data_IF_029164295581
#
_entry.id   IF_029164295581
#
_cell.length_a   1.000
_cell.length_b   1.000
_cell.length_c   1.000
_cell.angle_alpha   90.00
_cell.angle_beta   90.00
_cell.angle_gamma   90.00
#
_symmetry.space_group_name_H-M   'P 1'
#
loop_
_entity.id
_entity.type
_entity.pdbx_description
1 polymer ?
#
# COMPACT_ATOMS: atom_id res chain seq x y z
N UNK A 1 47.79 -35.23 32.62
CA UNK A 1 46.94 -34.16 31.81
C UNK A 1 47.03 -32.78 32.28
N UNK A 2 47.73 -31.94 32.05
CA UNK A 2 47.73 -31.09 30.73
C UNK A 2 46.60 -30.35 30.88
N UNK A 3 46.49 -28.67 30.58
CA UNK A 3 47.46 -28.32 30.68
C UNK A 3 46.49 -26.76 30.04
N UNK A 4 47.19 -25.45 30.11
CA UNK A 4 47.01 -24.20 29.81
C UNK A 4 45.38 -23.10 30.21
N UNK A 5 45.62 -22.34 31.37
CA UNK A 5 44.65 -21.17 30.88
C UNK A 5 45.68 -19.79 30.82
N UNK A 6 45.41 -19.21 29.92
CA UNK A 6 46.20 -18.09 29.34
C UNK A 6 45.93 -16.76 29.69
N UNK A 7 46.76 -16.14 30.40
CA UNK A 7 46.44 -14.98 30.71
C UNK A 7 46.12 -13.86 29.48
N UNK A 8 45.54 -12.85 29.56
CA UNK A 8 45.50 -11.58 28.10
C UNK A 8 45.47 -10.53 29.19
N UNK A 9 46.08 -9.76 28.79
CA UNK A 9 45.99 -8.14 29.69
C UNK A 9 45.51 -7.22 28.50
N UNK A 10 44.62 -6.18 29.04
CA UNK A 10 44.32 -5.28 28.06
C UNK A 10 44.94 -3.85 28.48
N UNK A 11 45.47 -3.13 27.76
CA UNK A 11 45.66 -1.84 28.28
C UNK A 11 44.97 -0.80 28.37
N UNK A 12 44.97 0.34 29.38
CA UNK A 12 44.32 1.43 29.05
C UNK A 12 44.99 2.32 28.76
N UNK A 13 45.18 2.71 27.62
CA UNK A 13 45.90 4.34 27.04
C UNK A 13 44.76 5.26 27.29
N UNK A 14 45.08 7.07 26.98
CA UNK A 14 44.25 7.79 28.16
C UNK A 14 43.16 8.93 27.37
N UNK A 15 42.39 9.22 28.48
CA UNK A 15 41.36 10.44 28.35
C UNK A 15 41.90 11.81 27.72
N UNK A 16 42.00 12.10 26.81
CA UNK A 16 42.12 13.57 26.04
C UNK A 16 40.98 14.55 26.08
N UNK A 17 41.80 15.64 26.94
CA UNK A 17 41.07 16.73 26.91
C UNK A 17 41.01 17.98 25.90
N UNK A 18 40.33 18.17 25.11
CA UNK A 18 40.02 19.02 24.11
C UNK A 18 39.20 20.27 24.41
N UNK A 19 39.97 21.16 24.89
CA UNK A 19 39.55 23.03 25.35
C UNK A 19 39.36 23.51 23.49
N UNK A 20 38.00 24.19 23.23
CA UNK A 20 37.92 25.09 22.05
C UNK A 20 37.43 26.36 22.64
N UNK A 21 38.12 27.06 22.45
CA UNK A 21 38.43 28.64 22.16
C UNK A 21 37.10 29.53 21.72
N UNK A 22 36.69 30.55 22.15
CA UNK A 22 35.72 31.41 22.09
C UNK A 22 36.10 32.22 20.19
N UNK A 23 35.27 32.58 19.24
CA UNK A 23 35.30 33.40 18.50
C UNK A 23 33.94 33.21 17.63
N UNK A 24 33.16 34.06 16.91
CA UNK A 24 33.39 35.63 17.26
C UNK A 24 32.06 36.47 17.44
N UNK A 25 32.01 37.27 18.31
CA UNK A 25 31.28 38.70 17.82
C UNK A 25 31.40 39.45 16.54
N UNK A 26 30.26 40.02 15.62
CA UNK A 26 29.63 40.96 16.15
C UNK A 26 29.20 41.45 14.86
N UNK A 27 28.06 41.91 15.07
CA UNK A 27 26.95 42.59 14.13
C UNK A 27 27.81 44.01 13.08
N UNK A 28 26.77 44.11 11.66
CA UNK A 28 25.85 45.00 11.24
C UNK A 28 25.15 45.12 10.28
N UNK A 29 24.01 45.57 9.87
CA UNK A 29 23.51 46.93 10.02
C UNK A 29 23.57 48.22 8.88
N UNK A 30 22.94 47.70 7.75
CA UNK A 30 22.63 49.01 6.87
C UNK A 30 21.77 48.64 6.25
N UNK A 31 20.07 49.16 6.15
CA UNK A 31 19.79 50.41 6.26
C UNK A 31 19.33 51.52 4.77
N UNK A 32 18.45 52.25 4.97
CA UNK A 32 18.02 53.47 4.34
C UNK A 32 17.63 52.24 2.74
N UNK A 33 16.76 52.30 1.61
CA UNK A 33 16.15 54.03 1.57
C UNK A 33 15.11 53.72 0.60
N UNK A 34 13.36 54.04 0.22
CA UNK A 34 12.86 55.32 0.39
C UNK A 34 11.70 55.49 0.61
N UNK A 35 10.37 56.65 -0.10
CA UNK A 35 8.97 56.49 1.14
C UNK A 35 7.76 56.54 -0.14
N UNK A 36 6.85 56.46 0.47
CA UNK A 36 5.27 57.05 0.28
C UNK A 36 4.59 57.06 -1.46
N UNK A 37 3.32 56.63 -1.67
CA UNK A 37 2.45 57.42 -1.72
C UNK A 37 0.93 56.62 -0.81
N UNK A 38 0.22 57.29 -0.12
CA UNK A 38 -1.55 56.69 0.14
C UNK A 38 -2.48 57.75 -0.01
N UNK A 39 -3.66 56.48 -0.85
CA UNK A 39 -5.07 57.69 -0.47
C UNK A 39 -5.44 56.98 -0.29
N UNK A 40 -6.50 57.11 0.79
CA UNK A 40 -7.99 56.57 1.19
C UNK A 40 -8.82 55.92 0.98
N UNK A 41 -9.30 55.43 2.41
CA UNK A 41 -10.22 54.61 2.82
C UNK A 41 -12.12 54.88 1.84
N UNK A 42 -12.57 53.80 1.85
CA UNK A 42 -13.92 53.60 1.14
C UNK A 42 -14.24 52.53 1.69
N UNK A 43 -15.36 52.43 2.33
CA UNK A 43 -16.49 51.02 2.26
C UNK A 43 -16.39 49.98 3.10
N UNK A 44 -17.31 49.55 3.58
CA UNK A 44 -17.22 48.11 4.88
C UNK A 44 -18.22 47.62 4.34
N UNK A 45 -17.51 46.25 3.47
CA UNK A 45 -18.22 45.18 3.36
C UNK A 45 -18.93 43.90 4.06
N UNK A 46 -19.71 43.49 4.02
CA UNK A 46 -20.42 42.78 4.88
C UNK A 46 -19.56 40.90 5.05
N UNK A 47 -19.45 40.37 6.10
CA UNK A 47 -19.28 38.96 6.25
C UNK A 47 -19.69 37.74 5.64
N UNK A 48 -19.79 36.81 4.33
CA UNK A 48 -20.80 36.10 4.23
C UNK A 48 -20.89 34.99 4.94
N UNK A 49 -22.20 34.38 5.13
CA UNK A 49 -22.38 33.22 5.76
C UNK A 49 -21.81 31.87 5.33
N UNK A 50 -21.88 31.13 6.38
CA UNK A 50 -20.51 29.81 6.36
C UNK A 50 -21.81 29.37 5.72
N UNK A 51 -20.86 28.55 4.72
CA UNK A 51 -21.62 27.08 3.89
C UNK A 51 -21.23 26.04 4.24
N UNK A 52 -21.99 24.81 4.49
CA UNK A 52 -21.83 23.80 4.74
C UNK A 52 -21.02 23.10 3.95
N UNK A 53 -19.68 22.63 4.08
CA UNK A 53 -18.85 21.39 3.21
C UNK A 53 -19.12 20.14 3.83
N UNK A 54 -19.54 19.19 3.04
CA UNK A 54 -19.76 17.67 3.33
C UNK A 54 -18.00 17.20 3.45
N UNK A 55 -17.84 16.30 4.46
CA UNK A 55 -16.69 15.37 4.74
C UNK A 55 -16.89 14.57 4.22
N UNK A 56 -15.56 13.95 3.36
CA UNK A 56 -15.39 12.38 2.70
C UNK A 56 -14.68 11.81 3.72
N UNK A 57 -15.20 10.30 4.17
CA UNK A 57 -13.78 9.72 5.05
C UNK A 57 -13.21 9.34 4.72
N UNK A 58 -11.96 9.75 5.90
CA UNK A 58 -10.49 9.10 5.60
C UNK A 58 -9.92 7.90 5.77
N UNK A 59 -9.21 7.07 5.29
CA UNK A 59 -9.39 5.59 5.05
C UNK A 59 -7.86 5.56 6.24
N UNK A 60 -7.72 4.13 6.99
CA UNK A 60 -6.68 4.21 8.80
C UNK A 60 -5.38 4.17 8.21
N UNK A 61 -4.67 4.99 8.33
CA UNK A 61 -3.02 5.09 8.15
C UNK A 61 -2.46 4.05 9.44
N UNK A 62 -1.76 2.90 9.31
CA UNK A 62 -1.43 2.25 10.53
C UNK A 62 0.29 2.78 10.27
N UNK A 63 0.76 3.43 12.06
CA UNK A 63 1.64 4.39 11.98
C UNK A 63 2.52 3.41 12.39
N UNK A 64 3.52 3.02 12.02
CA UNK A 64 4.95 2.67 12.40
C UNK A 64 6.22 3.56 12.88
N UNK A 65 6.21 3.99 14.07
CA UNK A 65 7.69 4.51 14.63
C UNK A 65 8.77 3.77 14.16
N UNK A 66 9.78 4.66 13.43
CA UNK A 66 11.35 4.00 13.59
C UNK A 66 12.30 5.78 14.11
N UNK A 67 13.05 5.54 14.99
CA UNK A 67 14.28 6.72 15.54
C UNK A 67 15.21 6.69 14.80
N UNK A 68 15.72 8.13 13.98
CA UNK A 68 16.64 8.07 13.95
C UNK A 68 18.49 8.41 14.68
N UNK A 69 19.55 9.06 14.21
CA UNK A 69 20.44 8.52 14.92
C UNK A 69 21.49 9.26 15.21
N UNK A 70 22.70 8.96 15.90
CA UNK A 70 23.48 9.21 15.92
C UNK A 70 25.12 8.17 16.48
N UNK A 71 25.80 8.01 15.75
CA UNK A 71 26.98 7.30 16.19
C UNK A 71 27.87 6.68 14.58
N UNK A 72 28.60 7.15 13.63
CA UNK A 72 29.35 6.88 12.74
C UNK A 72 30.57 6.76 13.01
N UNK A 73 31.18 5.98 13.31
CA UNK A 73 32.67 5.25 12.61
C UNK A 73 32.91 3.80 12.63
N UNK A 74 32.40 3.17 13.55
CA UNK A 74 32.84 1.52 14.01
C UNK A 74 32.12 1.07 13.98
N UNK A 75 31.40 1.03 12.64
CA UNK A 75 29.98 0.61 12.71
C UNK A 75 29.87 -0.24 11.11
N UNK A 76 31.11 -0.33 10.37
CA UNK A 76 30.72 -0.81 8.59
C UNK A 76 30.62 -1.88 8.31
N UNK A 77 31.54 -3.43 9.55
CA UNK A 77 31.85 -4.63 9.77
C UNK A 77 30.26 -4.75 10.30
N UNK A 78 29.64 -4.25 11.46
CA UNK A 78 28.64 -4.90 12.14
C UNK A 78 27.46 -4.17 11.24
N UNK A 79 27.30 -3.18 10.09
CA UNK A 79 26.40 -3.19 9.37
C UNK A 79 26.26 -4.12 8.30
N UNK A 80 27.25 -4.90 7.41
CA UNK A 80 27.59 -5.85 6.64
C UNK A 80 26.85 -7.24 7.31
N UNK A 81 27.10 -7.59 8.35
CA UNK A 81 26.37 -8.56 9.35
C UNK A 81 25.02 -8.33 9.81
N UNK A 82 24.64 -7.31 9.89
CA UNK A 82 23.35 -6.99 10.28
C UNK A 82 22.72 -6.95 8.71
N UNK A 83 22.74 -6.13 8.13
CA UNK A 83 22.62 -6.02 6.44
C UNK A 83 22.54 -7.72 5.60
N UNK A 84 23.09 -8.52 6.00
CA UNK A 84 22.42 -10.42 5.73
C UNK A 84 21.52 -10.61 6.70
N UNK A 85 22.00 -10.42 7.75
CA UNK A 85 20.36 -10.67 8.78
C UNK A 85 19.31 -10.32 8.31
N UNK A 86 19.21 -9.08 7.75
CA UNK A 86 17.62 -7.67 7.25
C UNK A 86 17.17 -8.34 6.19
N UNK A 87 18.48 -8.87 5.28
CA UNK A 87 18.04 -9.26 4.00
C UNK A 87 17.32 -10.89 4.09
N UNK A 88 17.55 -11.86 5.26
CA UNK A 88 17.73 -12.88 5.30
C UNK A 88 15.64 -12.83 6.28
N UNK A 89 16.19 -11.62 7.00
CA UNK A 89 14.32 -11.38 7.87
C UNK A 89 13.29 -10.71 6.62
N UNK A 90 13.82 -9.86 5.99
CA UNK A 90 12.85 -9.60 5.34
C UNK A 90 12.07 -10.10 3.69
N UNK A 91 12.92 -11.40 3.59
CA UNK A 91 12.41 -12.23 2.49
C UNK A 91 10.86 -12.67 2.84
N UNK A 92 11.19 -13.42 4.54
CA UNK A 92 10.10 -14.29 5.61
C UNK A 92 9.02 -13.38 5.47
N UNK A 93 8.45 -12.11 5.59
CA UNK A 93 7.92 -11.49 6.12
C UNK A 93 6.25 -11.26 5.32
N UNK A 94 6.51 -11.16 3.75
CA UNK A 94 5.42 -10.82 2.64
C UNK A 94 4.36 -12.32 2.80
N UNK A 95 4.72 -13.58 3.47
CA UNK A 95 3.75 -14.56 3.27
C UNK A 95 3.51 -14.43 4.44
N UNK A 96 3.59 -13.88 5.58
CA UNK A 96 2.90 -13.92 6.94
C UNK A 96 1.70 -13.50 7.37
N UNK A 97 1.41 -12.10 6.48
CA UNK A 97 -0.08 -11.75 6.73
C UNK A 97 -1.36 -12.60 6.22
N UNK A 98 -1.15 -12.89 4.70
CA UNK A 98 -1.80 -13.99 4.16
C UNK A 98 -2.34 -14.94 5.14
N UNK A 99 -1.14 -15.66 5.64
CA UNK A 99 -1.60 -16.74 6.61
C UNK A 99 -2.28 -16.74 7.91
N UNK A 100 -2.26 -15.47 8.00
CA UNK A 100 -3.10 -14.84 9.06
C UNK A 100 -4.77 -15.07 8.68
N UNK A 101 -4.93 -14.42 7.90
CA UNK A 101 -6.88 -14.37 6.99
C UNK A 101 -6.77 -15.59 6.45
N UNK A 102 -5.99 -16.31 5.65
CA UNK A 102 -6.17 -17.94 5.22
C UNK A 102 -6.39 -18.26 6.71
N UNK A 103 -5.87 -18.45 7.60
CA UNK A 103 -5.93 -19.12 8.96
C UNK A 103 -7.50 -18.74 9.23
N UNK A 104 -7.72 -17.36 9.33
CA UNK A 104 -9.28 -16.90 10.08
C UNK A 104 -9.85 -17.68 9.05
N UNK A 105 -10.21 -17.78 7.88
CA UNK A 105 -11.34 -18.08 6.94
C UNK A 105 -11.35 -19.51 7.02
N UNK A 106 -9.99 -20.18 6.94
CA UNK A 106 -9.94 -21.84 6.93
C UNK A 106 -10.55 -22.07 8.60
N UNK A 107 -10.45 -21.56 9.49
CA UNK A 107 -11.40 -22.14 10.72
C UNK A 107 -12.70 -21.43 10.79
N UNK A 108 -13.34 -20.87 10.31
CA UNK A 108 -14.56 -20.53 9.85
C UNK A 108 -15.28 -21.42 8.90
N UNK A 109 -14.40 -21.98 7.82
CA UNK A 109 -15.00 -22.59 6.27
C UNK A 109 -15.41 -23.65 6.99
N UNK A 110 -13.97 -24.79 7.63
CA UNK A 110 -13.90 -25.97 8.01
C UNK A 110 -15.01 -25.96 8.92
N UNK A 111 -15.48 -24.95 10.12
CA UNK A 111 -16.42 -25.33 11.08
C UNK A 111 -18.09 -25.53 10.09
N UNK A 112 -17.93 -24.29 9.27
CA UNK A 112 -19.38 -24.54 8.30
C UNK A 112 -19.18 -25.94 7.90
N UNK A 113 -18.35 -26.45 7.10
CA UNK A 113 -18.01 -27.42 6.13
C UNK A 113 -18.72 -29.02 7.24
N UNK A 114 -18.06 -28.64 8.31
CA UNK A 114 -18.08 -29.75 9.61
C UNK A 114 -19.51 -30.03 9.84
N UNK A 115 -20.15 -28.44 10.21
CA UNK A 115 -21.79 -28.75 10.59
C UNK A 115 -22.45 -29.33 9.29
N UNK A 116 -22.29 -28.55 7.91
CA UNK A 116 -22.72 -29.58 6.70
C UNK A 116 -22.64 -30.97 6.63
N UNK A 117 -21.55 -31.52 6.74
CA UNK A 117 -21.18 -32.89 6.68
C UNK A 117 -22.12 -33.18 8.28
N UNK A 118 -22.34 -32.75 9.11
CA UNK A 118 -23.20 -33.15 10.42
C UNK A 118 -24.42 -34.13 9.72
N UNK A 119 -24.86 -32.35 9.15
CA UNK A 119 -26.26 -32.15 8.86
C UNK A 119 -26.59 -33.41 7.78
N UNK A 120 -25.87 -33.50 7.12
CA UNK A 120 -25.75 -34.64 5.29
C UNK A 120 -26.48 -35.90 6.42
N UNK A 121 -25.00 -36.42 7.09
CA UNK A 121 -24.71 -37.68 7.92
C UNK A 121 -26.46 -37.36 8.71
N UNK A 122 -26.25 -36.87 9.29
CA UNK A 122 -27.97 -37.11 10.36
C UNK A 122 -29.20 -37.24 9.45
N UNK A 123 -29.15 -36.38 7.81
CA UNK A 123 -30.74 -36.83 7.62
C UNK A 123 -30.15 -38.01 6.61
N UNK A 124 -28.92 -38.14 5.93
CA UNK A 124 -28.81 -40.01 5.71
C UNK A 124 -29.10 -40.95 6.19
N UNK A 125 -28.40 -41.09 7.31
CA UNK A 125 -28.79 -42.03 8.93
C UNK A 125 -30.26 -42.15 9.12
N UNK A 126 -31.27 -41.01 9.18
CA UNK A 126 -32.77 -40.52 9.18
C UNK A 126 -33.66 -41.26 7.91
N UNK A 127 -32.63 -41.44 6.77
CA UNK A 127 -33.33 -41.95 5.67
C UNK A 127 -32.97 -43.29 5.73
N UNK A 128 -31.86 -43.80 6.10
CA UNK A 128 -31.05 -45.28 5.75
C UNK A 128 -32.23 -45.97 6.82
N UNK A 129 -32.11 -45.42 8.11
CA UNK A 129 -33.59 -45.91 8.93
C UNK A 129 -34.68 -46.28 8.98
N UNK A 130 -35.38 -45.16 8.63
CA UNK A 130 -36.46 -44.87 8.11
C UNK A 130 -37.03 -45.69 6.92
N UNK A 131 -35.85 -46.46 5.90
CA UNK A 131 -36.49 -46.82 5.09
C UNK A 131 -36.27 -48.44 5.33
N UNK A 132 -35.21 -48.88 6.13
CA UNK A 132 -35.36 -50.08 7.30
C UNK A 132 -36.22 -50.52 8.38
N UNK A 133 -36.61 -49.39 9.07
CA UNK A 133 -37.98 -49.63 9.54
C UNK A 133 -39.07 -49.45 9.00
N UNK A 134 -39.03 -49.43 7.55
CA UNK A 134 -40.34 -49.49 7.08
C UNK A 134 -40.10 -50.91 6.29
N UNK A 135 -39.05 -51.59 6.06
CA UNK A 135 -39.68 -52.90 6.09
C UNK A 135 -39.57 -54.17 6.47
N UNK A 136 -38.75 -54.01 7.90
CA UNK A 136 -38.70 -55.48 9.06
C UNK A 136 -39.86 -55.29 9.93
N UNK A 137 -40.76 -55.87 10.11
CA UNK A 137 -42.14 -55.87 10.87
C UNK A 137 -41.88 -56.14 12.22
N UNK A 138 -41.00 -56.74 13.26
CA UNK A 138 -40.81 -57.40 14.31
C UNK A 138 -40.18 -56.44 15.04
N UNK A 139 -38.87 -55.88 15.38
CA UNK A 139 -38.25 -55.42 16.58
C UNK A 139 -38.62 -53.82 16.53
N UNK A 140 -39.52 -53.11 15.57
CA UNK A 140 -39.78 -51.97 14.94
C UNK A 140 -39.55 -51.11 16.00
N UNK A 141 -40.10 -51.21 17.42
CA UNK A 141 -40.14 -50.03 17.97
C UNK A 141 -38.85 -49.91 18.86
N UNK A 142 -37.70 -50.84 19.31
CA UNK A 142 -36.87 -50.37 20.28
C UNK A 142 -35.49 -49.53 19.13
N UNK A 143 -35.66 -49.81 18.30
CA UNK A 143 -34.52 -49.11 16.98
C UNK A 143 -35.49 -47.81 16.77
N UNK A 144 -36.70 -47.83 16.82
CA UNK A 144 -36.92 -46.07 16.86
C UNK A 144 -37.00 -45.90 18.13
N UNK A 145 -36.79 -46.35 19.10
CA UNK A 145 -36.40 -45.38 20.44
C UNK A 145 -35.04 -45.23 20.74
N UNK A 146 -33.78 -46.32 20.15
CA UNK A 146 -33.00 -45.90 20.53
C UNK A 146 -32.18 -44.55 19.72
N UNK A 147 -33.02 -45.01 17.79
CA UNK A 147 -32.60 -43.53 17.19
C UNK A 147 -32.68 -42.38 17.54
N UNK A 148 -34.26 -42.59 17.84
CA UNK A 148 -34.49 -41.18 18.76
C UNK A 148 -33.45 -40.67 19.61
N UNK A 149 -33.17 -41.47 20.57
CA UNK A 149 -32.68 -40.64 21.73
C UNK A 149 -31.02 -40.20 21.07
N UNK A 150 -30.96 -41.16 20.26
CA UNK A 150 -29.50 -40.63 19.70
C UNK A 150 -29.75 -39.24 18.96
N UNK A 151 -30.86 -38.82 18.66
CA UNK A 151 -31.01 -37.66 17.53
C UNK A 151 -30.95 -36.43 18.93
N UNK A 152 -31.74 -37.05 19.50
CA UNK A 152 -31.82 -35.73 20.81
C UNK A 152 -30.55 -35.39 21.67
N UNK A 153 -29.62 -36.55 21.96
CA UNK A 153 -28.20 -35.75 21.75
C UNK A 153 -27.18 -35.44 20.98
N UNK A 154 -27.78 -35.77 19.67
CA UNK A 154 -27.06 -35.21 18.33
C UNK A 154 -27.38 -33.40 18.51
N UNK A 155 -28.48 -33.04 18.32
CA UNK A 155 -29.49 -31.87 18.85
C UNK A 155 -28.83 -31.14 20.02
N UNK A 156 -28.61 -31.58 21.29
CA UNK A 156 -27.77 -31.17 22.34
C UNK A 156 -26.94 -30.88 21.76
N UNK A 157 -25.84 -31.73 21.29
CA UNK A 157 -24.23 -31.53 21.24
C UNK A 157 -24.07 -29.96 20.35
N UNK A 158 -25.27 -30.20 18.74
CA UNK A 158 -24.89 -28.86 18.26
C UNK A 158 -25.16 -27.55 19.19
N UNK A 159 -26.79 -28.10 19.54
CA UNK A 159 -26.81 -26.42 20.55
C UNK A 159 -25.43 -26.22 21.40
N UNK A 160 -24.68 -26.96 22.24
CA UNK A 160 -23.58 -26.53 23.06
C UNK A 160 -22.42 -25.92 21.98
N UNK A 161 -22.40 -26.36 21.00
CA UNK A 161 -21.46 -26.25 19.99
C UNK A 161 -21.47 -24.78 19.27
N UNK A 162 -23.49 -23.89 18.96
CA UNK A 162 -23.04 -23.24 18.46
C UNK A 162 -22.99 -22.21 19.41
N UNK A 163 -23.73 -22.52 20.86
CA UNK A 163 -23.77 -20.96 21.74
C UNK A 163 -22.35 -21.29 22.63
N UNK A 164 -21.42 -21.89 22.63
CA UNK A 164 -19.98 -21.90 22.86
C UNK A 164 -18.64 -20.79 21.67
N UNK A 165 -19.65 -20.99 20.70
CA UNK A 165 -19.32 -19.77 19.96
C UNK A 165 -20.21 -18.87 19.93
N UNK A 166 -20.96 -18.25 20.20
CA UNK A 166 -22.10 -17.03 20.29
C UNK A 166 -21.25 -16.57 21.45
N UNK A 167 -20.97 -17.48 22.38
CA UNK A 167 -20.57 -16.56 23.38
C UNK A 167 -18.64 -16.31 23.61
N UNK A 168 -18.36 -16.70 23.12
CA UNK A 168 -16.54 -16.93 22.20
C UNK A 168 -16.73 -15.36 21.73
N UNK A 169 -17.20 -15.57 20.70
CA UNK A 169 -17.80 -14.32 19.53
C UNK A 169 -17.66 -12.98 20.70
N UNK A 170 -18.93 -13.15 21.76
CA UNK A 170 -19.84 -11.49 22.19
C UNK A 170 -18.27 -11.48 23.54
N UNK A 171 -17.81 -12.34 24.00
CA UNK A 171 -16.49 -12.47 24.94
C UNK A 171 -15.42 -11.70 23.91
N UNK A 172 -15.17 -11.62 22.97
CA UNK A 172 -14.48 -11.02 21.72
C UNK A 172 -14.41 -9.57 21.58
N UNK A 173 -15.68 -9.14 20.83
CA UNK A 173 -16.45 -8.02 21.21
C UNK A 173 -16.29 -7.52 22.34
N UNK A 174 -16.70 -8.05 23.78
CA UNK A 174 -16.42 -7.31 24.78
C UNK A 174 -14.96 -6.50 25.46
N UNK A 175 -13.67 -7.97 24.84
CA UNK A 175 -12.46 -7.56 25.14
C UNK A 175 -12.04 -6.83 23.46
N UNK A 176 -12.49 -6.29 22.81
CA UNK A 176 -12.19 -5.03 22.33
C UNK A 176 -12.94 -3.63 22.38
N UNK A 177 -11.90 -2.82 23.13
CA UNK A 177 -12.09 -1.46 23.45
C UNK A 177 -13.07 -0.63 22.71
N UNK A 178 -14.31 -0.74 22.68
CA UNK A 178 -15.16 -0.19 22.00
C UNK A 178 -14.28 1.41 21.64
N UNK A 179 -14.19 2.26 21.01
CA UNK A 179 -13.51 3.14 20.11
C UNK A 179 -14.38 4.18 20.75
N UNK A 180 -14.79 4.82 22.50
CA UNK A 180 -15.56 5.59 23.32
C UNK A 180 -14.23 6.82 23.19
N UNK A 181 -14.73 7.49 21.57
CA UNK A 181 -13.83 8.43 21.49
C UNK A 181 -15.01 9.54 22.02
N UNK A 182 -14.90 10.20 23.19
CA UNK A 182 -16.21 11.17 23.79
C UNK A 182 -16.63 11.94 22.98
N UNK A 183 -17.48 11.72 21.66
CA UNK A 183 -18.07 12.97 20.79
C UNK A 183 -18.94 14.01 21.18
N UNK A 184 -19.29 13.75 22.87
CA UNK A 184 -20.14 14.58 23.25
C UNK A 184 -18.90 15.37 24.16
N UNK A 185 -19.31 16.87 24.28
CA UNK A 185 -18.61 17.39 24.88
C UNK A 185 -18.74 17.71 26.00
N UNK A 186 -20.45 17.05 26.47
CA UNK A 186 -20.86 16.98 27.83
C UNK A 186 -20.22 16.07 29.23
N UNK A 187 -19.40 14.90 28.53
CA UNK A 187 -18.86 13.74 29.30
C UNK A 187 -17.66 13.96 29.99
N UNK A 188 -17.13 15.15 29.32
CA UNK A 188 -15.95 15.86 29.57
C UNK A 188 -15.67 16.95 30.37
N UNK A 189 -14.86 17.30 31.85
CA UNK A 189 -14.78 18.92 31.37
C UNK A 189 -14.27 19.69 30.73
N UNK A 190 -14.90 20.70 30.72
CA UNK A 190 -14.26 21.55 28.81
C UNK A 190 -13.00 21.53 29.02
N UNK A 191 -11.98 22.12 30.01
CA UNK A 191 -10.52 22.04 30.22
C UNK A 191 -9.59 21.33 29.39
N UNK A 192 -10.37 20.07 30.10
CA UNK A 192 -10.09 18.76 29.48
C UNK A 192 -10.21 18.04 28.04
N UNK A 193 -10.87 19.10 27.18
CA UNK A 193 -12.06 18.70 25.91
C UNK A 193 -10.69 20.20 25.36
N UNK A 194 -10.76 20.64 25.29
CA UNK A 194 -9.73 21.84 25.34
C UNK A 194 -8.19 21.51 25.36
N UNK A 195 -7.75 20.81 25.85
CA UNK A 195 -6.33 19.94 25.67
C UNK A 195 -6.66 19.30 25.03
N UNK A 196 -7.34 18.37 25.13
CA UNK A 196 -7.89 17.29 23.89
C UNK A 196 -7.48 18.17 22.16
N UNK A 197 -8.17 18.74 22.44
CA UNK A 197 -8.37 19.52 21.21
C UNK A 197 -7.24 20.60 20.71
N UNK A 198 -6.18 21.10 21.10
CA UNK A 198 -5.05 21.45 21.06
C UNK A 198 -3.90 20.24 20.82
N UNK A 199 -3.95 19.19 21.71
CA UNK A 199 -3.21 17.87 21.06
C UNK A 199 -3.25 17.01 19.88
N UNK A 200 -4.77 17.29 19.62
CA UNK A 200 -5.06 16.71 18.29
C UNK A 200 -5.14 17.77 16.95
N UNK A 201 -5.08 18.90 17.51
CA UNK A 201 -4.72 19.87 16.31
C UNK A 201 -3.24 20.05 15.90
N UNK A 202 -2.31 20.01 17.06
CA UNK A 202 -1.03 20.28 16.87
C UNK A 202 -0.62 18.67 16.51
N UNK A 203 -1.27 17.47 16.72
CA UNK A 203 -0.58 16.68 16.13
C UNK A 203 -0.78 16.15 14.49
N UNK A 204 -1.89 16.67 14.36
CA UNK A 204 -2.73 16.93 12.87
C UNK A 204 -1.44 17.85 11.80
N UNK A 205 -1.25 19.11 12.24
CA UNK A 205 -0.75 20.33 11.62
C UNK A 205 1.01 19.54 11.63
N UNK A 206 1.91 18.77 12.98
CA UNK A 206 2.91 18.11 12.66
C UNK A 206 2.27 16.62 11.66
N UNK A 207 1.72 16.07 11.61
CA UNK A 207 1.07 15.30 10.86
C UNK A 207 1.11 15.68 9.34
N UNK A 208 0.35 16.68 8.75
CA UNK A 208 0.31 17.48 7.66
C UNK A 208 2.22 17.73 6.97
N UNK A 209 2.90 18.48 8.05
CA UNK A 209 3.96 18.82 7.34
C UNK A 209 4.75 17.70 7.77
N UNK A 210 4.76 16.31 8.16
CA UNK A 210 5.55 15.66 8.25
C UNK A 210 5.15 14.57 6.94
N UNK A 211 4.05 14.54 6.30
CA UNK A 211 4.00 14.21 4.80
C UNK A 211 5.18 14.98 3.80
N UNK A 212 6.19 13.57 3.32
CA UNK A 212 6.94 13.87 2.53
C UNK A 212 6.65 15.22 1.30
N UNK A 213 6.10 15.67 1.48
CA UNK A 213 5.79 17.06 0.37
C UNK A 213 6.93 17.81 -0.58
N UNK A 214 7.85 17.12 -0.10
CA UNK A 214 9.06 17.51 -0.66
C UNK A 214 10.18 16.53 -0.78
N UNK A 215 9.82 15.14 -0.69
CA UNK A 215 10.90 14.16 -0.63
C UNK A 215 10.82 13.77 -2.23
N UNK A 216 11.52 14.42 -3.42
CA UNK A 216 12.04 14.30 -4.40
C UNK A 216 12.52 12.49 -4.78
N UNK A 217 11.95 11.55 -4.78
CA UNK A 217 12.55 10.48 -4.76
C UNK A 217 13.14 10.56 -6.59
N UNK A 218 14.02 10.01 -7.06
CA UNK A 218 14.35 9.94 -8.10
C UNK A 218 13.29 9.01 -9.01
N UNK A 219 13.04 8.62 -10.21
CA UNK A 219 12.67 8.48 -10.81
C UNK A 219 10.79 8.31 -10.40
N UNK A 220 10.45 9.00 -9.44
CA UNK A 220 9.32 8.89 -9.06
C UNK A 220 8.71 10.10 -9.81
N UNK A 221 7.69 11.02 -9.55
CA UNK A 221 6.29 12.16 -10.40
C UNK A 221 6.13 13.13 -8.82
N UNK A 222 6.62 13.81 -8.67
CA UNK A 222 5.96 14.98 -7.89
C UNK A 222 4.47 14.97 -7.31
N UNK A 223 4.97 15.10 -6.14
CA UNK A 223 3.23 14.65 -5.73
C UNK A 223 2.45 16.26 -5.81
N UNK A 224 1.12 16.59 -6.30
CA UNK A 224 0.32 17.90 -6.69
C UNK A 224 0.67 17.92 -8.51
N UNK A 225 1.55 17.03 -9.10
CA UNK A 225 1.66 16.72 -10.42
C UNK A 225 0.86 15.81 -11.24
N UNK A 226 0.38 16.07 -12.49
CA UNK A 226 0.14 14.85 -12.88
C UNK A 226 0.48 13.45 -13.18
N UNK A 227 1.72 13.24 -12.47
CA UNK A 227 2.89 12.13 -12.23
C UNK A 227 2.56 11.42 -11.15
N UNK A 228 1.91 11.89 -10.23
CA UNK A 228 1.70 11.70 -8.75
C UNK A 228 1.38 10.27 -8.53
N UNK A 229 2.07 9.82 -7.78
CA UNK A 229 2.37 8.00 -7.87
C UNK A 229 2.67 7.40 -9.14
N UNK A 230 3.26 8.08 -9.53
CA UNK A 230 3.40 6.97 -11.00
C UNK A 230 5.32 6.96 -10.70
N UNK A 231 6.19 6.03 -10.95
CA UNK A 231 7.16 5.50 -11.43
C UNK A 231 7.74 5.85 -13.00
N UNK A 232 8.46 6.60 -13.21
CA UNK A 232 8.66 7.11 -14.34
C UNK A 232 9.23 5.76 -15.00
N UNK A 233 10.13 5.18 -14.56
CA UNK A 233 10.83 3.57 -15.68
C UNK A 233 9.38 2.76 -16.02
N UNK A 234 8.43 2.32 -14.99
CA UNK A 234 7.45 1.66 -15.12
C UNK A 234 6.24 2.23 -16.42
N UNK A 235 5.81 3.60 -15.96
CA UNK A 235 5.23 4.31 -16.67
C UNK A 235 5.54 4.58 -18.03
N UNK A 236 6.90 4.44 -18.59
CA UNK A 236 7.73 4.46 -19.82
C UNK A 236 7.56 3.35 -20.41
N UNK A 237 7.57 1.96 -19.69
CA UNK A 237 7.39 0.61 -20.39
C UNK A 237 6.51 0.10 -20.43
N UNK A 238 5.40 0.93 -20.15
CA UNK A 238 4.13 0.38 -19.73
C UNK A 238 3.32 1.15 -20.82
N UNK A 239 3.50 1.97 -21.65
CA UNK A 239 3.16 2.57 -23.56
C UNK A 239 3.23 0.99 -24.26
N UNK A 240 4.24 0.55 -24.09
CA UNK A 240 5.27 -0.30 -25.34
C UNK A 240 3.96 -1.45 -25.71
N UNK A 241 2.79 -1.65 -24.88
CA UNK A 241 1.60 -2.53 -25.67
C UNK A 241 0.62 -1.70 -26.12
N UNK A 242 0.23 -0.45 -25.27
CA UNK A 242 -0.30 0.82 -26.40
C UNK A 242 0.33 0.51 -27.77
N UNK A 243 1.37 1.06 -27.96
CA UNK A 243 2.36 1.36 -28.94
C UNK A 243 2.28 0.08 -30.28
N UNK A 244 2.27 -0.54 -29.55
CA UNK A 244 2.39 -2.24 -30.05
C UNK A 244 0.67 -2.64 -30.44
N UNK A 245 0.01 -2.55 -30.37
CA UNK A 245 -1.44 -2.96 -30.57
C UNK A 245 -2.22 -1.23 -31.74
N UNK A 246 -1.42 -0.43 -31.69
CA UNK A 246 -2.12 0.75 -32.78
C UNK A 246 -1.03 0.51 -33.61
N UNK A 247 0.55 -0.15 -33.67
CA UNK A 247 0.68 -0.30 -35.06
C UNK A 247 0.75 -1.95 -35.68
N UNK A 248 1.05 -2.69 -34.74
CA UNK A 248 1.11 -3.85 -34.93
C UNK A 248 0.38 -5.27 -34.44
N UNK A 249 -1.10 -5.21 -34.10
CA UNK A 249 -2.06 -5.57 -33.47
C UNK A 249 -1.56 -7.24 -33.77
N UNK A 250 -1.71 -7.79 -34.73
CA UNK A 250 -1.70 -9.06 -34.78
C UNK A 250 -0.15 -9.76 -34.88
N UNK A 251 1.04 -8.86 -34.49
CA UNK A 251 1.69 -9.26 -34.07
C UNK A 251 2.50 -10.09 -32.88
N UNK A 252 2.92 -11.56 -33.23
CA UNK A 252 3.10 -12.68 -32.01
C UNK A 252 4.74 -12.37 -31.70
N UNK A 253 4.93 -11.16 -31.20
CA UNK A 253 6.31 -11.12 -30.53
C UNK A 253 6.16 -10.92 -28.86
N UNK A 254 7.43 -11.09 -28.08
CA UNK A 254 7.55 -11.22 -26.61
C UNK A 254 7.10 -9.33 -26.51
N UNK A 255 6.77 -9.63 -25.65
CA UNK A 255 5.92 -7.70 -24.99
C UNK A 255 6.29 -6.81 -25.05
N UNK A 256 8.30 -7.61 -24.56
CA UNK A 256 9.39 -5.89 -24.20
C UNK A 256 10.08 -5.95 -25.55
N UNK A 257 9.50 -6.95 -27.06
CA UNK A 257 10.56 -6.32 -28.20
C UNK A 257 10.53 -5.32 -28.89
N UNK A 258 11.74 -4.42 -29.41
CA UNK A 258 11.19 -3.38 -29.90
C UNK A 258 11.15 -3.96 -31.63
N UNK A 259 11.40 -4.59 -32.19
CA UNK A 259 11.92 -5.30 -33.21
C UNK A 259 10.10 -4.93 -34.45
N UNK A 260 9.23 -5.13 -33.96
CA UNK A 260 7.91 -5.56 -34.74
C UNK A 260 7.32 -3.96 -34.90
N UNK A 261 7.82 -2.76 -33.98
CA UNK A 261 7.72 -1.68 -33.92
C UNK A 261 8.61 -0.98 -35.85
N UNK A 262 9.76 -1.38 -35.31
CA UNK A 262 10.66 -0.91 -36.88
C UNK A 262 10.07 -1.54 -38.14
N UNK A 263 9.69 -2.83 -37.87
CA UNK A 263 9.26 -3.69 -39.13
C UNK A 263 8.01 -2.85 -39.63
N UNK A 264 7.07 -2.44 -39.13
CA UNK A 264 5.38 -1.77 -39.14
C UNK A 264 6.13 -0.24 -39.51
N UNK A 265 7.07 0.09 -38.82
CA UNK A 265 7.57 1.73 -39.31
C UNK A 265 8.10 1.90 -40.64
N UNK A 266 8.71 0.70 -41.18
CA UNK A 266 9.12 0.19 -42.62
C UNK A 266 8.27 0.03 -43.85
N UNK A 267 7.28 -0.63 -43.04
CA UNK A 267 6.07 -0.66 -44.00
C UNK A 267 5.25 0.37 -43.95
N UNK A 268 4.82 1.32 -43.20
CA UNK A 268 4.57 2.76 -43.23
C UNK A 268 5.69 3.83 -44.40
N UNK A 269 5.04 3.88 -45.74
CA UNK A 269 5.49 4.86 -46.43
C UNK A 269 5.12 6.57 -46.21
N UNK A 270 5.62 6.98 -44.82
CA UNK A 270 5.62 8.69 -44.24
C UNK A 270 6.59 8.89 -44.50
N UNK A 271 7.38 9.20 -45.96
CA UNK A 271 8.44 10.00 -45.96
C UNK A 271 9.73 9.34 -45.08
N UNK A 272 9.73 8.70 -43.59
CA UNK A 272 10.70 8.16 -42.94
C UNK A 272 10.16 9.35 -41.46
N UNK A 273 9.20 9.85 -41.47
CA UNK A 273 8.56 10.90 -40.32
C UNK A 273 8.43 10.09 -39.00
N UNK A 274 8.18 8.79 -39.20
CA UNK A 274 6.72 7.36 -38.40
C UNK A 274 8.34 6.97 -38.07
N UNK A 275 8.96 6.62 -38.81
CA UNK A 275 10.63 6.04 -38.57
C UNK A 275 11.64 6.80 -37.24
N UNK A 276 11.57 8.34 -37.60
CA UNK A 276 12.15 8.82 -36.64
C UNK A 276 11.43 9.26 -35.23
N UNK A 277 10.29 8.89 -35.41
CA UNK A 277 9.58 8.98 -33.94
C UNK A 277 9.62 7.59 -33.51
N UNK A 278 9.49 6.51 -33.94
CA UNK A 278 10.00 5.54 -33.52
C UNK A 278 11.52 4.99 -32.48
N UNK A 279 12.14 5.38 -33.87
CA UNK A 279 13.99 5.73 -33.35
C UNK A 279 13.86 6.22 -31.59
N UNK A 280 13.38 7.31 -32.02
CA UNK A 280 13.54 8.10 -30.78
C UNK A 280 12.71 7.51 -29.51
N UNK A 281 11.47 6.83 -29.50
CA UNK A 281 10.84 6.10 -29.01
C UNK A 281 11.31 5.03 -28.28
N UNK A 282 12.54 4.42 -29.17
CA UNK A 282 12.79 2.90 -29.01
C UNK A 282 14.29 3.92 -28.35
N UNK A 283 15.05 4.63 -28.29
CA UNK A 283 16.08 5.09 -27.61
C UNK A 283 15.62 5.81 -26.01
N UNK A 284 14.39 6.26 -25.81
CA UNK A 284 13.93 6.52 -24.92
C UNK A 284 13.61 5.24 -23.59
N UNK A 285 12.99 3.94 -24.05
CA UNK A 285 12.50 2.96 -23.71
C UNK A 285 13.98 1.94 -23.31
N UNK A 286 14.60 2.28 -24.09
CA UNK A 286 16.12 1.54 -23.90
C UNK A 286 17.08 2.25 -22.22
N UNK A 287 16.77 3.29 -22.62
CA UNK A 287 16.87 4.31 -21.65
C UNK A 287 16.40 4.29 -20.45
N UNK A 288 15.23 4.13 -20.45
CA UNK A 288 14.38 3.42 -19.08
C UNK A 288 14.61 2.05 -18.88
N UNK A 289 14.72 1.07 -19.51
CA UNK A 289 15.11 -0.06 -19.13
C UNK A 289 16.75 -0.31 -18.65
N UNK A 290 18.14 0.03 -19.47
CA UNK A 290 19.31 0.08 -19.14
C UNK A 290 20.09 0.86 -17.92
N UNK A 291 19.14 2.41 -18.31
CA UNK A 291 20.08 3.33 -17.68
C UNK A 291 20.23 3.53 -16.12
N UNK A 292 21.55 3.69 -15.83
CA UNK A 292 21.99 3.49 -14.38
C UNK A 292 21.32 4.62 -13.41
N UNK A 293 20.90 5.66 -13.80
CA UNK A 293 20.19 7.02 -13.34
C UNK A 293 18.75 6.75 -13.84
N UNK A 294 17.64 6.58 -13.27
CA UNK A 294 16.57 7.10 -13.26
C UNK A 294 16.05 7.49 -13.97
N UNK A 295 14.73 7.98 -15.04
CA UNK A 295 14.66 8.45 -15.64
C UNK A 295 13.76 9.57 -14.88
N UNK A 296 13.49 10.72 -15.73
CA UNK A 296 13.41 11.87 -15.13
C UNK A 296 11.75 12.70 -15.93
N UNK A 297 10.68 13.45 -15.50
CA UNK A 297 9.52 14.13 -15.41
C UNK A 297 9.49 14.02 -17.13
N UNK A 298 10.77 14.96 -17.46
CA UNK A 298 11.28 15.01 -19.01
C UNK A 298 11.19 14.05 -20.22
N UNK A 299 11.67 12.91 -19.71
CA UNK A 299 11.88 11.64 -20.14
C UNK A 299 10.27 11.26 -20.06
N UNK A 300 9.56 11.33 -19.27
CA UNK A 300 8.03 10.47 -19.31
C UNK A 300 7.08 11.32 -20.64
N UNK A 301 7.48 12.67 -19.92
CA UNK A 301 6.57 13.52 -20.88
C UNK A 301 6.70 13.66 -22.36
N UNK A 302 8.24 13.03 -22.62
CA UNK A 302 8.80 12.98 -24.07
C UNK A 302 8.06 11.57 -24.79
N UNK A 303 8.04 10.56 -23.82
CA UNK A 303 7.22 9.75 -24.49
C UNK A 303 6.13 9.48 -24.40
N UNK A 304 5.00 10.29 -23.35
CA UNK A 304 3.78 10.35 -23.87
C UNK A 304 3.24 11.46 -24.80
N UNK A 305 4.28 12.13 -25.28
CA UNK A 305 3.87 13.20 -26.29
C UNK A 305 3.95 12.50 -27.65
N UNK A 306 5.33 11.23 -27.66
CA UNK A 306 6.22 10.61 -29.18
C UNK A 306 4.88 9.83 -29.19
N UNK A 307 4.37 9.18 -28.14
CA UNK A 307 2.83 7.91 -28.15
C UNK A 307 1.69 8.64 -29.34
N UNK A 308 1.78 9.86 -28.83
CA UNK A 308 0.55 10.82 -28.98
C UNK A 308 0.07 10.83 -30.51
N UNK A 309 1.51 11.20 -30.60
CA UNK A 309 1.88 11.96 -31.90
C UNK A 309 2.19 10.63 -33.21
N UNK A 310 2.39 9.85 -32.74
CA UNK A 310 2.35 8.27 -33.60
C UNK A 310 0.78 7.59 -33.51
N UNK A 311 -0.10 7.44 -32.78
CA UNK A 311 -1.45 7.14 -32.48
C UNK A 311 -2.56 8.07 -33.34
N UNK A 312 -1.70 9.56 -33.15
CA UNK A 312 -2.96 10.58 -34.13
C UNK A 312 -2.59 10.30 -35.79
N UNK A 313 -1.25 10.30 -35.57
CA UNK A 313 -0.61 10.37 -37.27
C UNK A 313 -1.18 8.58 -37.92
N UNK A 314 -1.24 7.74 -36.92
CA UNK A 314 -2.16 6.69 -37.77
C UNK A 314 -3.51 6.46 -37.92
N UNK A 315 -4.07 7.14 -36.64
CA UNK A 315 -5.54 7.59 -37.01
C UNK A 315 -6.47 8.26 -37.91
N UNK A 316 -5.15 9.75 -38.03
CA UNK A 316 -5.54 10.53 -39.14
C UNK A 316 -5.24 9.60 -40.69
N UNK A 317 -4.51 8.86 -40.80
CA UNK A 317 -4.38 7.75 -42.24
C UNK A 317 -5.37 6.62 -42.48
N UNK A 318 -5.96 6.26 -41.22
CA UNK A 318 -6.56 4.99 -40.80
C UNK A 318 -7.85 6.07 -41.50
N UNK A 319 -8.27 7.33 -40.97
CA UNK A 319 -9.46 8.23 -41.74
C UNK A 319 -9.55 8.61 -43.17
N UNK A 320 -8.22 8.79 -43.51
CA UNK A 320 -8.01 8.85 -45.06
C UNK A 320 -8.28 7.75 -46.10
N UNK A 321 -7.87 6.76 -45.28
CA UNK A 321 -7.90 5.24 -46.13
C UNK A 321 -9.50 4.52 -46.03
N UNK A 322 -10.54 5.46 -45.19
CA UNK A 322 -11.73 5.12 -45.13
C UNK A 322 -12.79 6.22 -45.84
N UNK A 323 -12.01 7.60 -47.02
CA UNK A 323 -12.36 8.60 -47.14
C UNK A 323 -13.56 9.44 -46.78
N UNK A 324 -13.11 9.75 -45.06
CA UNK A 324 -13.94 10.02 -44.98
C UNK A 324 -13.00 11.47 -43.86
N UNK A 325 -12.73 12.14 -44.98
CA UNK A 325 -11.37 13.49 -45.40
C UNK A 325 -12.16 14.36 -45.74
#
# INVERSE_FOLDING_TARGET
MSTMSTGLTSSTPPLLTGKRKESRSLSVLTSLRHPSVLPTPSSPIHPPSPNTIPLSPLPPFHRSYTRQPSQSLLDTDQNRMNDQLRKARKSKKRTTFDARLAKSILYQTSFWLFILILLVLLVGSAWGLGTQAWTTGGERRWNIVILTAAYVVLGIVCIIHIWSRLLTVKKILRTMPKPYIPTKQFDLPKKLADHIMIEYSRTAVIAHISQATKGEQEGWGRPGTKWENQHFRTYIISTLPTMKQAMCPDATAPPLSLEPLFDAADAIQDNGAIRLFINSYAKMIEKARYARREPEEVDAAAVEKVVEVVLLTLEMKRRRERGEG
#
